data_IF_404139422610
#
_entry.id   IF_404139422610
#
_cell.length_a   1.000
_cell.length_b   1.000
_cell.length_c   1.000
_cell.angle_alpha   90.00
_cell.angle_beta   90.00
_cell.angle_gamma   90.00
#
_symmetry.space_group_name_H-M   'P 1'
#
loop_
_entity.id
_entity.type
_entity.pdbx_description
1 polymer ?
#
# COMPACT_ATOMS: atom_id res chain seq x y z
N UNK A 1 22.05 9.70 14.93
CA UNK A 1 23.39 10.19 15.51
C UNK A 1 23.60 9.35 16.27
N UNK A 2 25.37 9.05 16.21
CA UNK A 2 25.89 8.48 17.46
C UNK A 2 27.07 9.36 18.36
N UNK A 3 27.20 9.18 19.05
CA UNK A 3 28.61 9.60 19.82
C UNK A 3 30.03 8.87 19.87
N UNK A 4 31.20 9.22 19.27
CA UNK A 4 32.18 8.69 19.84
C UNK A 4 32.14 7.82 20.77
N UNK A 5 33.38 7.39 21.19
CA UNK A 5 33.36 6.31 22.56
C UNK A 5 33.64 7.80 23.92
N UNK A 6 34.41 8.72 23.21
CA UNK A 6 35.07 9.82 24.03
C UNK A 6 34.08 11.01 24.27
N UNK A 7 32.95 10.86 23.66
CA UNK A 7 31.85 11.67 23.45
C UNK A 7 32.38 13.26 22.58
N UNK A 8 33.02 13.16 22.22
CA UNK A 8 33.49 14.64 21.31
C UNK A 8 33.09 14.72 19.81
N UNK A 9 32.74 13.81 19.55
CA UNK A 9 31.88 13.85 17.84
C UNK A 9 31.02 13.68 17.82
N UNK A 10 30.23 13.70 17.30
CA UNK A 10 28.28 13.35 16.64
C UNK A 10 28.23 12.56 15.78
N UNK A 11 28.56 11.90 14.72
CA UNK A 11 28.32 10.99 13.68
C UNK A 11 26.69 10.78 13.34
N UNK A 12 26.59 10.87 12.10
CA UNK A 12 25.25 11.26 11.39
C UNK A 12 25.25 10.68 10.07
N UNK A 13 24.27 10.19 9.54
CA UNK A 13 24.09 10.38 7.73
C UNK A 13 23.28 11.73 7.85
N UNK A 14 23.08 12.39 6.30
CA UNK A 14 22.61 13.60 6.12
C UNK A 14 22.34 13.20 4.62
N UNK A 15 21.01 13.06 4.20
CA UNK A 15 20.39 12.78 2.86
C UNK A 15 21.10 14.17 2.45
N UNK A 16 21.44 13.92 1.12
CA UNK A 16 22.32 15.43 0.14
C UNK A 16 20.86 15.17 -1.12
N UNK A 17 20.47 16.21 -1.58
CA UNK A 17 19.64 16.53 -3.59
C UNK A 17 20.47 15.52 -4.18
N UNK A 18 21.43 14.25 -4.16
CA UNK A 18 21.42 13.65 -5.28
C UNK A 18 21.23 11.84 -4.89
N UNK A 19 20.53 12.18 -3.94
CA UNK A 19 19.67 10.48 -3.44
C UNK A 19 20.26 9.83 -3.10
N UNK A 20 21.60 10.38 -2.42
CA UNK A 20 22.82 9.65 -1.43
C UNK A 20 22.76 10.34 0.01
N UNK A 21 23.24 9.36 0.89
CA UNK A 21 23.31 9.19 2.07
C UNK A 21 24.55 9.22 2.30
N UNK A 22 24.96 10.64 2.75
CA UNK A 22 26.50 11.12 3.32
C UNK A 22 27.00 10.73 4.48
N UNK A 23 27.55 10.36 4.78
CA UNK A 23 28.25 10.29 6.35
C UNK A 23 28.79 11.21 6.89
N UNK A 24 28.47 11.47 8.09
CA UNK A 24 28.91 13.04 8.34
C UNK A 24 29.48 12.83 10.18
N UNK A 25 30.15 13.66 10.46
CA UNK A 25 30.68 13.97 12.17
C UNK A 25 30.90 15.53 11.95
N UNK A 26 29.84 15.95 13.14
CA UNK A 26 30.64 17.42 14.01
C UNK A 26 30.88 17.17 15.30
N UNK A 27 31.78 17.96 15.39
CA UNK A 27 32.10 17.84 16.56
C UNK A 27 31.10 18.72 17.94
N UNK A 28 30.96 18.36 19.54
CA UNK A 28 30.10 18.44 20.15
C UNK A 28 30.56 19.71 20.54
N UNK A 29 31.29 20.59 20.11
CA UNK A 29 32.29 21.95 20.71
C UNK A 29 31.77 22.74 19.36
N UNK A 30 31.23 22.27 18.51
CA UNK A 30 30.97 23.12 16.93
C UNK A 30 31.34 23.14 16.13
N UNK A 31 31.29 24.05 15.34
CA UNK A 31 32.38 24.00 14.21
C UNK A 31 31.63 23.27 12.37
N UNK A 32 31.90 23.36 11.52
CA UNK A 32 31.49 22.94 10.53
C UNK A 32 31.23 21.37 10.17
N UNK A 33 30.10 20.78 9.68
CA UNK A 33 30.40 19.00 9.46
C UNK A 33 31.54 18.68 8.59
N UNK A 34 31.93 17.71 9.30
CA UNK A 34 32.93 16.92 8.01
C UNK A 34 32.01 15.88 7.51
N UNK A 35 32.22 15.55 6.17
CA UNK A 35 31.51 14.31 5.09
C UNK A 35 33.19 13.43 5.37
N UNK A 36 32.55 12.55 5.75
CA UNK A 36 33.19 10.98 5.77
C UNK A 36 33.59 10.47 4.60
N UNK A 37 34.25 9.80 3.67
CA UNK A 37 34.29 9.09 2.59
C UNK A 37 34.76 7.85 3.20
N UNK A 38 34.27 6.84 2.87
CA UNK A 38 34.14 5.44 2.58
C UNK A 38 35.03 5.09 1.47
N UNK A 39 36.42 4.90 1.96
CA UNK A 39 37.54 4.66 0.99
C UNK A 39 37.56 3.06 0.78
N UNK A 40 37.42 2.41 1.47
CA UNK A 40 37.46 0.70 1.45
C UNK A 40 36.31 0.22 2.56
N UNK A 41 35.88 -1.13 2.01
CA UNK A 41 34.72 -1.85 2.57
C UNK A 41 35.52 -3.01 2.91
N UNK A 42 35.93 -3.26 4.10
CA UNK A 42 36.00 -4.31 4.14
C UNK A 42 35.18 -5.53 5.12
N UNK A 43 34.45 -6.21 4.06
CA UNK A 43 33.51 -7.49 4.72
C UNK A 43 33.86 -8.44 5.76
N UNK A 44 34.94 -8.60 5.87
CA UNK A 44 35.48 -9.45 6.80
C UNK A 44 35.49 -10.42 6.77
N UNK A 45 35.39 -11.70 5.25
CA UNK A 45 34.65 -12.10 5.33
C UNK A 45 34.79 -12.71 3.63
N UNK A 46 35.15 -13.58 2.75
CA UNK A 46 35.39 -13.95 1.81
C UNK A 46 33.60 -13.88 1.14
N UNK A 47 33.80 -13.15 0.24
CA UNK A 47 32.31 -13.18 -0.75
C UNK A 47 31.99 -13.22 -2.31
N UNK A 48 30.87 -13.27 -2.76
CA UNK A 48 30.89 -13.27 -4.06
C UNK A 48 29.97 -12.48 -4.84
N UNK A 49 29.90 -11.77 -5.97
CA UNK A 49 28.15 -11.28 -6.07
C UNK A 49 27.42 -12.20 -6.84
N UNK A 50 26.60 -11.51 -6.67
CA UNK A 50 25.41 -12.90 -7.20
C UNK A 50 24.94 -11.48 -7.63
N UNK A 51 24.16 -12.12 -9.44
CA UNK A 51 23.28 -11.53 -10.32
C UNK A 51 22.31 -12.47 -10.11
N UNK A 52 21.05 -11.38 -10.22
CA UNK A 52 19.46 -12.23 -10.06
C UNK A 52 18.98 -11.38 -10.65
N UNK A 53 17.95 -12.28 -12.10
CA UNK A 53 17.15 -12.39 -12.93
C UNK A 53 15.51 -12.79 -12.31
N UNK A 54 14.59 -12.05 -12.80
CA UNK A 54 13.46 -12.35 -12.33
C UNK A 54 12.34 -12.35 -13.92
N UNK A 55 12.18 -13.14 -13.45
CA UNK A 55 10.66 -13.68 -14.42
C UNK A 55 9.20 -13.84 -13.59
N UNK A 56 8.46 -13.05 -14.51
CA UNK A 56 6.77 -13.68 -14.08
C UNK A 56 6.40 -14.41 -15.26
N UNK A 57 5.51 -15.39 -15.26
CA UNK A 57 4.87 -15.96 -16.30
C UNK A 57 6.15 -15.73 -17.61
N UNK A 58 7.51 -15.93 -17.76
CA UNK A 58 8.43 -16.10 -18.63
C UNK A 58 8.89 -14.23 -18.69
N UNK A 59 8.21 -13.55 -18.63
CA UNK A 59 8.73 -12.51 -18.96
C UNK A 59 9.32 -11.52 -17.75
N UNK A 60 10.35 -10.68 -18.36
CA UNK A 60 11.11 -10.15 -16.89
C UNK A 60 10.46 -9.04 -16.78
N UNK A 61 10.32 -9.31 -15.11
CA UNK A 61 9.66 -8.10 -14.32
C UNK A 61 9.65 -7.77 -13.13
N UNK A 62 9.24 -6.95 -12.50
CA UNK A 62 10.14 -6.25 -11.36
C UNK A 62 9.56 -7.22 -10.40
N UNK A 63 9.90 -7.55 -9.25
CA UNK A 63 9.72 -8.28 -8.04
C UNK A 63 10.41 -7.70 -6.89
N UNK A 64 9.42 -8.09 -5.37
CA UNK A 64 10.19 -7.87 -4.21
C UNK A 64 11.33 -9.06 -3.68
N UNK A 65 12.17 -9.05 -3.26
CA UNK A 65 13.15 -9.55 -2.84
C UNK A 65 13.74 -9.61 -1.05
N UNK A 66 13.53 -10.36 -0.78
CA UNK A 66 14.52 -10.72 0.63
C UNK A 66 15.55 -11.79 0.31
N UNK A 67 16.72 -11.36 1.15
CA UNK A 67 17.21 -12.78 1.06
C UNK A 67 18.60 -12.09 2.18
N UNK A 68 18.49 -13.40 2.97
CA UNK A 68 19.42 -13.68 3.94
C UNK A 68 20.63 -15.03 3.73
N UNK A 69 21.45 -14.84 4.58
CA UNK A 69 22.88 -15.60 4.54
C UNK A 69 22.35 -17.10 5.11
N UNK A 70 22.98 -18.03 5.91
CA UNK A 70 23.13 -19.48 6.71
C UNK A 70 22.66 -19.00 7.75
N UNK A 71 22.95 -18.16 8.00
CA UNK A 71 22.84 -17.24 9.63
C UNK A 71 21.65 -16.70 10.25
N UNK A 72 20.79 -15.84 8.73
CA UNK A 72 19.73 -15.30 8.90
C UNK A 72 19.82 -13.71 8.55
N UNK A 73 21.51 -13.28 8.43
CA UNK A 73 21.84 -11.88 8.47
C UNK A 73 21.46 -11.16 7.25
N UNK A 74 20.79 -10.01 6.40
CA UNK A 74 19.87 -9.95 5.48
C UNK A 74 21.07 -9.71 4.68
N UNK A 75 21.35 -9.81 2.84
CA UNK A 75 21.75 -9.70 2.06
C UNK A 75 21.73 -8.19 1.32
N UNK A 76 21.68 -7.34 1.27
CA UNK A 76 21.18 -6.47 0.29
C UNK A 76 21.83 -5.81 -0.91
N UNK A 77 21.00 -4.88 -1.69
CA UNK A 77 22.03 -4.47 -2.67
C UNK A 77 22.83 -2.91 -2.18
N UNK A 78 23.84 -2.53 -2.92
CA UNK A 78 24.62 -1.37 -2.20
C UNK A 78 24.54 -0.65 -2.92
N UNK A 79 22.78 -0.06 -3.20
CA UNK A 79 22.00 1.07 -3.98
C UNK A 79 20.60 0.51 -3.88
N UNK A 80 19.77 1.53 -3.83
CA UNK A 80 18.25 1.89 -3.56
C UNK A 80 17.80 1.76 -2.20
N UNK A 81 16.84 1.68 -2.20
CA UNK A 81 15.56 2.12 -0.79
C UNK A 81 15.51 0.48 -0.25
N UNK A 82 16.05 0.36 0.98
CA UNK A 82 15.91 -1.02 1.55
C UNK A 82 14.96 -0.59 2.94
N UNK A 83 13.92 -1.74 3.07
CA UNK A 83 12.80 -1.67 4.16
C UNK A 83 13.19 -3.34 5.03
N UNK A 84 12.56 -2.62 6.38
CA UNK A 84 12.47 -4.10 7.09
C UNK A 84 10.97 -4.10 6.97
N UNK A 85 10.42 -5.44 7.10
CA UNK A 85 8.92 -5.35 7.42
C UNK A 85 9.02 -4.82 9.24
N UNK A 86 8.05 -4.46 9.61
CA UNK A 86 7.29 -3.94 10.73
C UNK A 86 6.86 -4.82 11.90
N UNK A 87 6.27 -5.94 11.70
CA UNK A 87 6.12 -7.09 12.38
C UNK A 87 6.94 -8.36 12.58
N UNK A 88 7.69 -8.54 11.90
CA UNK A 88 8.60 -10.14 12.05
C UNK A 88 10.28 -9.15 11.27
N UNK A 89 10.20 -8.26 11.02
CA UNK A 89 11.94 -7.61 11.06
C UNK A 89 13.03 -7.99 9.17
N UNK A 90 11.24 -8.97 8.69
CA UNK A 90 12.51 -9.16 7.38
C UNK A 90 12.98 -7.85 6.63
N UNK A 91 13.48 -7.78 6.28
CA UNK A 91 14.46 -6.82 4.94
C UNK A 91 14.10 -7.37 3.54
N UNK A 92 13.58 -6.66 2.79
CA UNK A 92 13.12 -6.57 1.53
C UNK A 92 13.50 -5.15 1.14
N UNK A 93 13.59 -5.33 -0.42
CA UNK A 93 13.97 -4.40 -1.81
C UNK A 93 13.56 -4.70 -2.79
N UNK A 94 13.10 -3.84 -3.71
CA UNK A 94 12.44 -3.88 -4.94
C UNK A 94 13.33 -4.15 -6.19
N UNK A 95 13.36 -4.86 -6.90
CA UNK A 95 14.26 -5.12 -8.35
C UNK A 95 13.67 -4.96 -9.57
N UNK A 96 13.55 -4.15 -10.60
CA UNK A 96 13.00 -4.09 -11.84
C UNK A 96 12.88 -5.67 -12.74
N UNK A 97 13.31 -6.23 -12.23
CA UNK A 97 13.68 -7.25 -13.16
C UNK A 97 15.08 -7.97 -12.85
N UNK A 98 16.26 -7.02 -12.76
CA UNK A 98 17.66 -7.78 -12.62
C UNK A 98 18.01 -6.70 -11.13
N UNK A 99 19.14 -7.27 -10.68
CA UNK A 99 20.06 -6.93 -9.62
C UNK A 99 21.37 -7.25 -9.44
N UNK A 100 22.47 -6.93 -8.89
CA UNK A 100 23.40 -7.33 -7.98
C UNK A 100 23.33 -7.02 -6.66
N UNK A 101 23.66 -8.01 -6.07
CA UNK A 101 24.04 -8.08 -4.25
C UNK A 101 25.42 -8.61 -4.43
N UNK A 102 26.32 -7.86 -3.38
CA UNK A 102 27.48 -8.68 -2.76
C UNK A 102 27.04 -9.90 -1.45
N UNK A 103 27.17 -11.03 -1.88
CA UNK A 103 26.45 -11.49 -0.58
C UNK A 103 28.51 -12.61 -0.30
N UNK A 104 28.32 -13.37 1.25
CA UNK A 104 29.46 -13.79 1.65
C UNK A 104 29.27 -15.22 1.16
N UNK A 105 30.10 -16.02 1.01
CA UNK A 105 30.54 -16.96 0.41
C UNK A 105 29.67 -18.33 1.16
N UNK A 106 28.88 -19.08 0.56
CA UNK A 106 28.15 -20.18 1.34
C UNK A 106 26.68 -20.38 0.68
N UNK A 107 25.81 -20.36 1.53
CA UNK A 107 24.31 -20.59 1.22
C UNK A 107 23.84 -19.43 1.33
N UNK A 108 22.84 -18.90 0.70
CA UNK A 108 21.63 -17.65 0.95
C UNK A 108 20.07 -18.31 0.06
N UNK A 109 19.64 -17.82 0.94
CA UNK A 109 18.33 -17.88 0.56
C UNK A 109 17.50 -17.21 -0.10
N UNK A 110 16.92 -16.74 -0.94
CA UNK A 110 16.08 -15.72 -1.64
C UNK A 110 14.59 -16.31 -1.96
N UNK A 111 14.32 -15.22 -1.43
CA UNK A 111 12.87 -14.97 -1.44
C UNK A 111 11.80 -13.91 -2.27
N UNK A 112 11.27 -14.52 -3.16
CA UNK A 112 10.85 -13.26 -4.58
C UNK A 112 9.44 -13.42 -4.29
N UNK A 113 8.82 -12.44 -4.20
CA UNK A 113 7.18 -12.03 -4.32
C UNK A 113 6.73 -11.43 -5.60
N UNK A 114 5.49 -11.19 -6.29
CA UNK A 114 5.01 -9.72 -6.88
C UNK A 114 3.57 -10.10 -6.77
N UNK A 115 3.44 -9.41 -5.84
CA UNK A 115 2.11 -9.21 -5.29
C UNK A 115 1.55 -10.04 -4.76
N UNK A 116 -0.08 -9.61 -5.00
CA UNK A 116 -1.06 -11.13 -4.45
C UNK A 116 -1.35 -12.14 -5.71
N UNK A 117 -0.57 -11.68 -7.27
CA UNK A 117 -0.83 -12.60 -8.24
C UNK A 117 -0.31 -13.51 -8.58
N UNK A 118 0.93 -13.59 -8.04
CA UNK A 118 1.65 -14.82 -8.20
C UNK A 118 1.92 -15.82 -7.20
N UNK A 119 2.53 -16.72 -6.82
CA UNK A 119 3.06 -17.79 -6.11
C UNK A 119 4.60 -16.92 -5.84
N UNK A 120 4.75 -16.93 -3.83
CA UNK A 120 5.58 -16.82 -3.41
C UNK A 120 7.10 -18.10 -4.42
N UNK A 121 8.05 -17.68 -4.45
CA UNK A 121 8.87 -18.33 -4.82
C UNK A 121 10.64 -18.68 -3.95
N UNK A 122 11.31 -19.25 -3.57
CA UNK A 122 11.79 -19.96 -2.34
C UNK A 122 12.99 -20.24 -2.93
N UNK A 123 14.85 -19.80 -3.31
CA UNK A 123 15.80 -20.73 -3.66
C UNK A 123 16.64 -20.41 -2.82
N UNK A 124 16.92 -21.23 -2.75
CA UNK A 124 18.63 -21.58 -2.16
C UNK A 124 19.80 -21.25 -3.15
N UNK A 125 20.74 -20.59 -2.57
CA UNK A 125 21.73 -20.95 -3.83
C UNK A 125 23.35 -20.57 -3.22
N UNK A 126 24.16 -21.28 -3.31
CA UNK A 126 25.58 -21.34 -2.83
C UNK A 126 26.17 -20.60 -3.82
N UNK A 127 26.82 -19.79 -3.32
CA UNK A 127 27.75 -18.64 -3.55
C UNK A 127 29.20 -18.96 -3.20
N UNK A 128 29.70 -18.85 -5.00
CA UNK A 128 31.27 -18.67 -4.65
C UNK A 128 31.76 -17.43 -4.92
N UNK A 129 33.38 -17.27 -4.61
CA UNK A 129 34.25 -16.62 -5.54
C UNK A 129 33.82 -15.87 -6.44
N UNK A 130 34.00 -14.63 -7.00
CA UNK A 130 33.32 -14.40 -8.18
C UNK A 130 32.02 -14.27 -8.44
N UNK A 131 31.51 -14.07 -9.55
CA UNK A 131 30.20 -14.06 -10.26
C UNK A 131 29.41 -14.98 -9.55
N UNK A 132 28.03 -15.37 -9.74
CA UNK A 132 27.39 -15.98 -9.05
C UNK A 132 26.05 -15.67 -10.25
N UNK A 133 25.21 -16.36 -10.83
CA UNK A 133 23.82 -16.08 -11.54
C UNK A 133 22.67 -17.10 -11.11
N UNK A 134 21.84 -16.33 -10.74
CA UNK A 134 19.97 -16.86 -10.42
C UNK A 134 19.50 -16.42 -11.27
N UNK A 135 18.42 -17.27 -12.11
CA UNK A 135 17.00 -16.90 -12.81
C UNK A 135 15.99 -17.23 -11.45
N UNK A 136 15.01 -16.12 -11.29
CA UNK A 136 13.75 -17.01 -10.71
C UNK A 136 12.52 -16.83 -11.66
N UNK A 137 11.41 -17.21 -11.25
CA UNK A 137 10.61 -17.25 -12.59
C UNK A 137 9.51 -17.81 -11.10
N UNK A 138 8.58 -17.19 -11.57
CA UNK A 138 6.95 -17.14 -10.44
C UNK A 138 5.82 -17.16 -11.59
N UNK A 139 5.42 -18.30 -10.69
CA UNK A 139 3.97 -18.31 -11.89
C UNK A 139 2.98 -17.61 -11.30
N UNK A 140 1.79 -16.74 -12.15
CA UNK A 140 0.65 -15.93 -11.69
C UNK A 140 -0.02 -17.18 -11.05
N UNK A 141 -1.12 -17.36 -10.19
CA UNK A 141 -2.16 -18.08 -9.92
C UNK A 141 -3.33 -17.02 -10.74
N UNK A 142 -3.20 -15.98 -11.03
CA UNK A 142 -4.56 -14.87 -11.79
C UNK A 142 -3.62 -13.89 -12.28
N UNK A 143 -4.24 -14.11 -13.18
CA UNK A 143 -4.20 -12.52 -13.84
C UNK A 143 -5.43 -11.61 -14.38
N UNK A 144 -5.15 -10.66 -13.05
CA UNK A 144 -6.18 -9.58 -13.08
C UNK A 144 -6.72 -9.46 -14.16
N UNK A 145 -5.40 -8.30 -14.59
CA UNK A 145 -5.91 -7.60 -15.59
C UNK A 145 -6.14 -8.08 -17.18
N UNK A 146 -6.05 -9.39 -17.48
CA UNK A 146 -6.70 -10.20 -18.65
C UNK A 146 -7.85 -10.21 -18.15
N UNK A 147 -8.61 -9.96 -17.29
CA UNK A 147 -9.86 -10.49 -16.92
C UNK A 147 -10.72 -8.47 -16.41
N UNK A 148 -9.35 -8.03 -16.85
CA UNK A 148 -10.11 -6.28 -16.89
C UNK A 148 -10.24 -6.02 -15.32
N UNK A 149 -9.58 -6.57 -14.64
CA UNK A 149 -9.52 -6.42 -12.74
C UNK A 149 -7.87 -5.39 -12.85
N UNK A 150 -8.15 -4.48 -12.07
CA UNK A 150 -7.01 -3.83 -12.10
C UNK A 150 -6.29 -3.24 -10.24
N UNK A 151 -5.37 -3.14 -9.80
CA UNK A 151 -5.50 -3.10 -8.62
C UNK A 151 -4.62 -1.79 -7.96
N UNK A 152 -5.27 -1.41 -7.09
CA UNK A 152 -4.62 0.06 -6.85
C UNK A 152 -4.47 0.20 -5.15
N UNK A 153 -3.28 1.13 -4.80
CA UNK A 153 -3.67 1.19 -3.32
C UNK A 153 -3.60 2.89 -3.43
N UNK A 154 -5.04 2.84 -2.85
CA UNK A 154 -5.28 4.15 -3.06
C UNK A 154 -5.00 5.52 -1.52
N UNK A 155 -3.78 4.66 -0.60
CA UNK A 155 -3.73 5.69 0.49
C UNK A 155 -2.55 5.03 1.01
N UNK A 156 -1.63 5.65 0.62
CA UNK A 156 -0.04 5.77 0.84
C UNK A 156 1.11 6.96 1.25
N UNK A 157 1.87 7.27 1.40
CA UNK A 157 3.04 8.04 1.88
C UNK A 157 4.23 8.01 0.81
N UNK A 158 4.79 8.76 0.27
CA UNK A 158 5.81 9.39 -0.50
C UNK A 158 6.92 9.25 0.55
N UNK A 159 6.96 10.65 1.00
CA UNK A 159 7.54 11.18 2.25
C UNK A 159 7.09 11.64 3.39
N UNK A 160 6.53 11.20 4.39
CA UNK A 160 5.88 11.18 5.66
C UNK A 160 6.51 12.10 6.66
N UNK A 161 7.78 11.63 6.86
CA UNK A 161 8.29 11.85 7.75
C UNK A 161 9.99 11.22 8.16
N UNK A 162 10.00 10.41 7.55
CA UNK A 162 11.31 9.97 7.38
C UNK A 162 12.53 10.81 6.90
N UNK A 163 14.07 10.57 7.39
CA UNK A 163 15.27 10.39 6.83
C UNK A 163 15.30 10.94 5.91
N UNK A 164 15.37 9.69 4.61
CA UNK A 164 14.88 9.70 3.53
C UNK A 164 14.29 10.22 2.41
N UNK A 165 14.42 10.71 1.48
CA UNK A 165 13.38 11.54 0.52
C UNK A 165 13.61 10.84 -0.72
N UNK A 166 12.36 10.09 -0.90
CA UNK A 166 12.03 9.68 -2.46
C UNK A 166 11.73 10.36 -3.53
N UNK A 167 12.02 10.53 -4.95
CA UNK A 167 11.64 11.12 -5.59
C UNK A 167 10.25 9.84 -6.12
N UNK A 168 8.74 10.57 -6.97
CA UNK A 168 8.21 9.56 -7.35
C UNK A 168 8.23 8.22 -8.18
N UNK A 169 9.34 8.52 -9.22
CA UNK A 169 10.20 7.58 -9.76
C UNK A 169 10.42 6.62 -8.94
N UNK A 170 10.89 6.45 -7.87
CA UNK A 170 11.86 5.76 -6.55
C UNK A 170 10.56 4.41 -6.31
N UNK A 171 9.37 4.91 -6.42
CA UNK A 171 8.40 4.11 -6.00
C UNK A 171 7.48 3.20 -7.22
N UNK A 172 7.88 3.38 -8.64
CA UNK A 172 6.95 2.83 -10.07
C UNK A 172 7.62 1.43 -9.99
N UNK A 173 8.87 1.18 -9.44
CA UNK A 173 9.64 -0.16 -9.11
C UNK A 173 8.35 -1.12 -8.17
N UNK A 174 8.13 -0.15 -7.05
CA UNK A 174 7.92 -0.88 -5.74
C UNK A 174 5.90 -1.24 -6.22
N UNK A 175 5.15 -0.78 -6.83
CA UNK A 175 4.12 -0.67 -7.01
C UNK A 175 4.06 -1.65 -8.50
N UNK A 176 4.81 -1.75 -9.06
CA UNK A 176 4.78 -2.92 -9.98
C UNK A 176 5.05 -4.22 -9.80
N UNK A 177 6.31 -4.12 -9.20
CA UNK A 177 6.95 -5.32 -8.32
C UNK A 177 5.84 -6.30 -7.40
N UNK A 178 4.61 -5.37 -6.86
CA UNK A 178 3.73 -5.69 -5.85
C UNK A 178 2.37 -5.70 -6.65
N UNK A 179 2.41 -5.88 -8.15
CA UNK A 179 1.23 -5.85 -9.26
C UNK A 179 0.22 -4.51 -8.84
N UNK A 180 0.56 -3.44 -8.63
CA UNK A 180 -0.05 -2.66 -8.59
C UNK A 180 -0.55 -1.58 -9.86
N UNK A 181 -1.39 -1.08 -10.26
CA UNK A 181 -1.47 -1.22 -11.61
C UNK A 181 -1.80 0.74 -11.42
N UNK A 182 -1.92 0.97 -10.23
CA UNK A 182 -2.51 2.91 -10.08
C UNK A 182 -2.02 2.86 -8.62
N UNK A 183 -1.51 3.88 -8.36
CA UNK A 183 -1.01 4.58 -7.05
C UNK A 183 -1.41 5.62 -6.74
N UNK A 184 -1.90 6.24 -5.58
CA UNK A 184 -2.16 7.37 -4.80
C UNK A 184 -1.23 7.60 -3.90
N UNK A 185 -0.25 8.22 -3.92
CA UNK A 185 0.57 8.24 -2.46
C UNK A 185 -0.24 10.12 -2.23
N UNK A 186 -0.45 10.24 -0.96
CA UNK A 186 -1.27 11.08 -0.24
C UNK A 186 -0.51 12.14 0.19
N UNK A 187 -0.38 13.13 0.07
CA UNK A 187 0.24 14.33 0.65
C UNK A 187 -0.29 15.06 1.92
N UNK A 188 0.74 14.54 2.82
CA UNK A 188 0.16 14.46 4.43
C UNK A 188 1.07 14.12 5.57
N UNK A 189 2.47 15.04 4.62
CA UNK A 189 3.82 15.00 5.53
C UNK A 189 3.91 15.52 7.34
N UNK A 190 4.18 14.85 8.02
CA UNK A 190 4.33 15.25 9.65
C UNK A 190 5.13 16.66 9.78
N UNK A 191 6.40 16.10 9.20
CA UNK A 191 7.27 17.37 9.19
C UNK A 191 7.62 18.58 8.28
N UNK A 192 7.19 18.85 7.17
CA UNK A 192 7.21 19.45 6.06
C UNK A 192 5.85 19.35 5.31
N UNK A 193 5.04 19.70 5.43
CA UNK A 193 4.06 19.76 4.75
C UNK A 193 3.37 20.05 3.81
N UNK A 194 4.63 21.02 3.08
CA UNK A 194 5.16 21.86 1.83
C UNK A 194 5.33 20.93 0.47
N UNK A 195 6.57 20.04 1.17
CA UNK A 195 7.40 19.64 0.52
C UNK A 195 6.85 18.98 -0.80
N UNK A 196 6.14 17.71 -0.62
CA UNK A 196 5.27 17.45 -1.50
C UNK A 196 4.13 18.03 -2.50
N UNK A 197 4.01 19.09 -2.57
CA UNK A 197 2.57 20.14 -2.59
C UNK A 197 2.96 20.39 -3.99
N UNK A 198 3.89 20.25 -4.76
CA UNK A 198 4.38 20.33 -5.99
C UNK A 198 4.01 18.88 -6.99
N UNK A 199 3.78 18.33 -6.14
CA UNK A 199 3.96 16.82 -7.30
C UNK A 199 2.42 16.41 -6.83
N UNK A 200 1.44 17.19 -6.68
CA UNK A 200 -0.12 17.17 -7.19
C UNK A 200 -0.40 17.02 -8.63
N UNK A 201 0.81 17.82 -9.42
CA UNK A 201 0.91 17.74 -11.13
C UNK A 201 1.99 16.75 -11.36
N UNK A 202 2.52 15.92 -10.87
CA UNK A 202 3.01 14.86 -11.59
C UNK A 202 2.09 14.24 -12.11
N UNK A 203 2.53 13.76 -13.46
CA UNK A 203 2.36 12.48 -14.76
C UNK A 203 3.42 11.95 -14.67
N UNK A 204 3.22 10.72 -14.84
CA UNK A 204 4.23 9.65 -15.44
C UNK A 204 3.79 8.94 -16.55
N UNK A 205 4.69 8.62 -17.38
CA UNK A 205 4.29 7.53 -18.74
C UNK A 205 4.16 6.15 -18.00
N UNK A 206 3.43 5.50 -19.31
CA UNK A 206 3.67 3.75 -18.93
C UNK A 206 2.63 3.70 -17.65
N UNK A 207 2.93 2.44 -17.47
CA UNK A 207 2.29 1.51 -15.88
C UNK A 207 3.55 1.16 -15.37
N UNK A 208 3.30 1.08 -13.65
CA UNK A 208 1.92 1.62 -13.27
C UNK A 208 1.71 3.26 -12.81
N UNK A 209 0.17 3.63 -13.27
CA UNK A 209 0.10 4.79 -13.27
C UNK A 209 0.04 5.78 -11.93
N UNK A 210 0.74 6.27 -11.67
CA UNK A 210 1.60 7.50 -10.15
C UNK A 210 0.17 8.79 -10.19
N UNK A 211 -0.33 8.72 -9.46
CA UNK A 211 -1.54 10.05 -9.28
C UNK A 211 -1.12 10.21 -7.73
N UNK A 212 -1.20 11.75 -7.34
CA UNK A 212 -1.01 12.08 -6.26
C UNK A 212 -2.41 12.77 -6.25
N UNK A 213 -3.02 12.32 -4.48
CA UNK A 213 -4.09 12.60 -3.78
C UNK A 213 -3.36 13.73 -2.28
N UNK A 214 -3.94 13.46 -1.56
CA UNK A 214 -3.96 14.66 -0.38
C UNK A 214 -4.98 13.75 0.37
N UNK A 215 -4.15 13.52 1.69
CA UNK A 215 -5.01 13.17 3.31
C UNK A 215 -5.41 14.40 4.11
N UNK A 216 -6.82 14.62 4.17
CA UNK A 216 -6.76 15.55 5.15
C UNK A 216 -7.10 15.07 6.67
N UNK A 217 -6.56 15.83 7.55
CA UNK A 217 -6.41 15.13 9.00
C UNK A 217 -7.56 16.06 9.79
N UNK A 218 -8.30 15.57 10.51
CA UNK A 218 -9.25 16.14 12.06
C UNK A 218 -8.91 14.95 12.58
N UNK A 219 -7.89 14.92 13.74
CA UNK A 219 -8.26 13.84 15.14
C UNK A 219 -9.50 13.24 15.82
N UNK A 220 -10.33 14.47 15.71
CA UNK A 220 -11.46 14.48 16.08
C UNK A 220 -12.72 13.88 15.47
N UNK A 221 -12.81 14.47 14.19
CA UNK A 221 -13.43 14.44 13.38
C UNK A 221 -13.38 13.12 12.37
N UNK A 222 -12.29 12.57 12.11
CA UNK A 222 -11.57 11.20 11.26
C UNK A 222 -10.99 11.90 10.33
N UNK A 223 -9.92 11.40 9.22
CA UNK A 223 -9.23 11.92 8.64
C UNK A 223 -9.86 11.40 7.09
N UNK A 224 -9.77 11.80 5.92
CA UNK A 224 -10.40 11.93 4.55
C UNK A 224 -9.18 11.84 3.36
N UNK A 225 -9.12 10.71 2.85
CA UNK A 225 -8.70 11.24 1.47
C UNK A 225 -9.70 11.59 0.33
N UNK A 226 -8.40 12.29 -0.49
CA UNK A 226 -8.59 12.88 -2.03
C UNK A 226 -8.08 12.80 -2.85
N UNK A 227 -8.70 11.70 -4.21
CA UNK A 227 -7.93 11.41 -5.02
C UNK A 227 -8.79 11.69 -6.55
N UNK A 228 -7.94 11.74 -7.48
CA UNK A 228 -8.59 12.74 -8.90
C UNK A 228 -8.51 13.83 -8.93
N UNK A 229 -8.06 14.69 -8.14
CA UNK A 229 -7.87 16.07 -8.38
C UNK A 229 -6.75 16.90 -8.03
N UNK A 230 -6.19 17.17 -8.93
CA UNK A 230 -4.88 18.29 -8.77
C UNK A 230 -4.58 19.74 -7.84
N UNK A 231 -5.49 19.63 -6.80
CA UNK A 231 -5.82 21.32 -6.22
C UNK A 231 -6.15 20.28 -4.73
N UNK A 232 -5.03 21.16 -3.86
CA UNK A 232 -5.06 20.55 -2.25
C UNK A 232 -6.42 21.55 -1.80
N UNK A 233 -7.32 21.12 -1.14
CA UNK A 233 -7.91 21.63 0.27
C UNK A 233 -7.09 21.87 1.38
N UNK A 234 -7.66 23.24 1.51
CA UNK A 234 -6.68 24.42 2.73
C UNK A 234 -7.75 24.51 4.11
N UNK A 235 -7.28 24.43 5.04
CA UNK A 235 -6.01 23.62 5.52
C UNK A 235 -6.62 22.41 5.45
N UNK A 236 -5.76 21.37 5.61
CA UNK A 236 -5.88 20.16 5.43
C UNK A 236 -5.55 18.99 6.68
N UNK A 237 -4.87 20.01 7.76
CA UNK A 237 -4.87 19.42 9.53
C UNK A 237 -5.39 20.58 10.44
N UNK A 238 -5.97 20.42 10.86
CA UNK A 238 -7.33 20.69 11.96
C UNK A 238 -7.65 20.29 13.71
N UNK A 239 -8.20 20.77 14.80
CA UNK A 239 -8.12 19.96 16.23
C UNK A 239 -6.89 20.53 16.69
N UNK A 240 -7.72 19.48 17.95
CA UNK A 240 -6.33 19.74 19.08
C UNK A 240 -5.03 19.14 18.55
N UNK A 241 -4.23 19.69 19.03
CA UNK A 241 -2.64 19.46 18.47
C UNK A 241 -2.14 20.11 17.43
N UNK A 242 -3.43 20.68 16.60
CA UNK A 242 -2.65 21.49 15.48
C UNK A 242 -3.22 22.89 15.20
N UNK A 243 -3.45 23.37 16.54
CA UNK A 243 -3.46 24.82 16.85
C UNK A 243 -2.98 25.83 15.78
N UNK A 244 -1.72 25.62 15.05
CA UNK A 244 -0.88 26.54 13.97
C UNK A 244 -2.11 26.36 12.82
N UNK A 245 -2.81 25.55 12.71
CA UNK A 245 -3.29 25.42 11.41
C UNK A 245 -4.21 25.66 11.25
N UNK A 246 -4.95 25.95 12.13
CA UNK A 246 -6.87 26.35 12.43
C UNK A 246 -7.42 25.60 13.81
N UNK A 247 -8.40 26.67 13.97
CA UNK A 247 -9.07 25.61 15.31
C UNK A 247 -10.20 24.49 14.82
N UNK A 248 -10.48 24.38 16.13
CA UNK A 248 -11.50 22.92 15.47
C UNK A 248 -13.13 23.10 15.25
N UNK A 249 -13.18 24.06 14.54
CA UNK A 249 -14.43 24.64 13.54
C UNK A 249 -14.74 24.64 12.28
N UNK A 250 -13.85 23.44 11.83
CA UNK A 250 -14.26 22.61 10.66
C UNK A 250 -14.95 21.57 10.69
N UNK A 251 -16.15 21.19 9.30
CA UNK A 251 -16.39 20.03 9.53
C UNK A 251 -16.26 19.19 8.58
N UNK A 252 -15.94 17.82 8.60
CA UNK A 252 -15.04 17.14 7.28
C UNK A 252 -16.32 17.45 5.89
N UNK A 253 -17.16 17.88 6.00
CA UNK A 253 -18.05 17.97 4.81
C UNK A 253 -17.52 19.05 4.19
N UNK A 254 -16.58 19.65 4.71
CA UNK A 254 -16.11 21.00 3.72
C UNK A 254 -15.07 20.31 2.34
N UNK A 255 -14.32 19.40 3.10
CA UNK A 255 -13.47 19.05 2.20
C UNK A 255 -13.89 18.13 1.26
N UNK A 256 -14.81 17.03 1.81
CA UNK A 256 -15.21 16.42 0.90
C UNK A 256 -16.55 17.22 -0.25
N UNK A 257 -17.01 17.82 0.22
CA UNK A 257 -17.61 18.97 -0.88
C UNK A 257 -16.57 19.90 -1.67
N UNK A 258 -15.48 20.01 -1.42
CA UNK A 258 -14.71 20.41 -2.04
C UNK A 258 -13.83 19.09 -3.06
N UNK A 259 -13.79 18.27 -2.64
CA UNK A 259 -13.81 17.32 -3.56
C UNK A 259 -14.59 17.08 -4.45
N UNK A 260 -15.83 16.74 -4.44
CA UNK A 260 -16.81 16.55 -4.96
C UNK A 260 -17.19 17.89 -6.52
N UNK A 261 -17.09 18.84 -5.85
CA UNK A 261 -16.75 20.11 -6.74
C UNK A 261 -15.99 20.06 -7.74
N UNK A 262 -14.80 19.46 -7.78
CA UNK A 262 -13.43 19.06 -8.44
C UNK A 262 -13.81 17.50 -9.35
N UNK A 263 -14.87 17.15 -9.08
CA UNK A 263 -14.78 15.81 -9.75
C UNK A 263 -14.49 14.92 -8.84
N UNK A 264 -13.71 14.95 -8.00
CA UNK A 264 -12.56 13.84 -7.38
C UNK A 264 -13.41 13.24 -6.53
N UNK A 265 -13.35 12.19 -5.86
CA UNK A 265 -13.44 11.29 -4.88
C UNK A 265 -12.81 11.42 -3.64
N UNK A 266 -13.25 11.37 -2.50
CA UNK A 266 -12.98 11.91 -1.21
C UNK A 266 -13.99 10.67 -0.01
N UNK A 267 -13.40 9.85 1.01
CA UNK A 267 -14.01 9.55 2.02
C UNK A 267 -12.99 9.38 3.13
N UNK A 268 -13.70 8.72 4.19
CA UNK A 268 -13.11 8.47 5.54
C UNK A 268 -11.78 7.56 5.21
N UNK A 269 -11.12 7.25 5.46
CA UNK A 269 -9.84 6.14 5.52
C UNK A 269 -9.68 5.79 6.86
N UNK A 270 -8.93 4.62 7.21
CA UNK A 270 -8.96 3.88 8.65
C UNK A 270 -10.13 3.96 9.66
N UNK A 271 -11.10 4.14 9.18
CA UNK A 271 -12.19 4.72 9.89
C UNK A 271 -12.98 3.91 11.17
N UNK A 272 -12.48 2.64 11.36
CA UNK A 272 -12.88 1.43 12.55
C UNK A 272 -11.97 0.85 12.95
N UNK A 273 -11.20 1.40 14.40
CA UNK A 273 -9.86 0.19 14.88
C UNK A 273 -10.67 -0.53 15.75
N UNK A 274 -11.90 -0.85 15.96
CA UNK A 274 -12.47 -2.33 16.95
C UNK A 274 -13.25 -3.43 15.85
N UNK A 275 -13.35 -4.71 16.35
CA UNK A 275 -13.60 -5.50 15.68
C UNK A 275 -15.05 -5.96 15.29
N UNK A 276 -15.91 -5.00 16.46
CA UNK A 276 -17.49 -4.74 17.02
C UNK A 276 -17.74 -2.90 16.90
N UNK A 277 -18.23 -2.35 16.33
CA UNK A 277 -18.10 -0.86 16.12
C UNK A 277 -19.91 -0.53 17.12
N UNK A 278 -20.43 -1.58 16.97
CA UNK A 278 -21.39 -1.64 17.72
C UNK A 278 -22.08 -1.44 19.28
N UNK A 279 -20.77 -1.72 19.93
CA UNK A 279 -21.12 -2.15 21.17
C UNK A 279 -20.43 -0.75 22.06
N UNK A 280 -21.34 -0.54 23.30
CA UNK A 280 -21.66 0.73 23.93
C UNK A 280 -20.07 1.67 24.03
N UNK A 281 -18.83 0.91 24.16
CA UNK A 281 -17.35 1.58 24.28
C UNK A 281 -16.52 1.59 22.81
N UNK A 282 -17.53 1.07 21.88
CA UNK A 282 -16.39 1.14 20.57
C UNK A 282 -16.93 2.86 19.62
N UNK A 283 -17.83 4.10 20.61
CA UNK A 283 -17.96 5.05 19.93
C UNK A 283 -16.23 5.93 20.37
N UNK A 284 -15.53 5.43 20.64
CA UNK A 284 -14.21 6.14 20.13
C UNK A 284 -13.12 5.92 19.30
N UNK A 285 -13.41 4.83 18.57
CA UNK A 285 -13.17 4.55 17.65
C UNK A 285 -13.85 4.40 15.88
N UNK A 286 -14.93 5.29 16.30
CA UNK A 286 -15.33 5.79 14.76
C UNK A 286 -14.96 6.87 14.69
N UNK A 287 -14.75 7.73 13.49
CA UNK A 287 -14.44 9.36 13.49
C UNK A 287 -15.87 9.64 13.42
N UNK A 288 -15.95 10.72 14.02
CA UNK A 288 -16.71 11.31 14.84
C UNK A 288 -18.03 12.02 13.83
N UNK A 289 -17.78 12.61 12.67
CA UNK A 289 -18.39 12.92 11.21
C UNK A 289 -19.20 11.99 10.53
N UNK A 290 -17.94 10.97 10.39
CA UNK A 290 -18.59 9.54 9.65
C UNK A 290 -20.05 9.19 9.19
N UNK A 291 -20.57 8.97 10.45
CA UNK A 291 -22.31 8.49 10.48
C UNK A 291 -23.24 9.76 9.73
N UNK A 292 -22.62 10.82 10.18
CA UNK A 292 -23.34 12.29 9.67
C UNK A 292 -23.52 12.39 8.51
N UNK A 293 -22.13 12.46 7.94
CA UNK A 293 -21.96 12.85 6.53
C UNK A 293 -21.92 11.86 5.60
N UNK A 294 -22.12 10.72 5.92
CA UNK A 294 -22.23 9.47 5.42
C UNK A 294 -24.08 9.67 5.03
N UNK A 295 -25.03 9.52 6.00
CA UNK A 295 -26.05 9.98 6.20
C UNK A 295 -26.62 11.28 4.82
N UNK A 296 -25.83 12.23 5.15
CA UNK A 296 -26.21 13.49 4.30
C UNK A 296 -25.65 13.08 2.65
N UNK A 297 -25.15 12.20 2.55
CA UNK A 297 -24.77 11.95 1.20
C UNK A 297 -23.17 12.13 0.78
N UNK A 298 -22.32 12.82 2.00
CA UNK A 298 -20.97 13.62 1.85
C UNK A 298 -19.99 12.76 1.11
N UNK A 299 -20.19 11.52 1.28
CA UNK A 299 -19.25 10.53 1.50
C UNK A 299 -19.12 10.11 0.32
N UNK A 300 -18.14 9.62 -0.66
CA UNK A 300 -18.21 8.80 -1.74
C UNK A 300 -17.54 7.94 -1.53
N UNK A 301 -16.51 7.30 -0.44
CA UNK A 301 -15.74 5.87 -0.77
C UNK A 301 -15.52 6.10 0.75
N UNK A 302 -15.44 4.65 1.07
CA UNK A 302 -15.23 4.15 2.53
C UNK A 302 -13.98 3.16 2.21
N UNK A 303 -12.56 3.63 3.30
CA UNK A 303 -11.21 2.84 3.15
C UNK A 303 -11.84 1.28 4.04
N UNK A 304 -12.13 0.14 3.73
CA UNK A 304 -12.42 -1.05 4.19
C UNK A 304 -11.03 -1.51 4.45
N UNK A 305 -9.98 -1.30 3.82
CA UNK A 305 -8.81 -2.26 4.29
C UNK A 305 -7.57 -1.01 4.15
N UNK A 306 -6.82 -1.34 5.38
CA UNK A 306 -5.99 -0.30 5.95
C UNK A 306 -5.03 -0.62 6.90
N UNK A 307 -3.74 -0.93 6.79
CA UNK A 307 -2.76 -0.91 7.96
C UNK A 307 -3.39 -0.22 9.07
N UNK A 308 -4.06 0.51 9.83
CA UNK A 308 -4.55 1.13 11.35
C UNK A 308 -6.36 0.64 11.16
N UNK A 309 -6.96 -0.23 10.87
CA UNK A 309 -8.40 -0.19 10.57
C UNK A 309 -8.63 -1.41 10.78
N UNK A 310 -9.73 -2.16 11.43
CA UNK A 310 -9.90 -3.34 11.76
C UNK A 310 -11.23 -4.02 10.01
N UNK A 311 -11.28 -4.11 9.19
CA UNK A 311 -11.31 -4.58 8.32
C UNK A 311 -12.65 -4.82 8.27
N UNK A 312 -13.13 -6.02 9.54
CA UNK A 312 -14.19 -6.34 9.65
C UNK A 312 -14.68 -5.50 10.48
N UNK A 313 -14.45 -4.97 11.66
CA UNK A 313 -15.65 -3.76 11.63
C UNK A 313 -16.02 -2.74 11.21
N UNK A 314 -15.42 -2.45 10.15
CA UNK A 314 -15.39 -1.04 8.64
C UNK A 314 -16.20 -1.71 7.86
N UNK A 315 -16.21 -3.40 7.44
CA UNK A 315 -17.27 -4.14 6.12
C UNK A 315 -18.92 -3.79 7.44
N UNK A 316 -18.61 -4.26 8.37
CA UNK A 316 -19.40 -4.13 9.74
C UNK A 316 -20.39 -2.80 9.08
N UNK A 317 -19.83 -1.93 9.61
CA UNK A 317 -20.73 -0.33 10.06
C UNK A 317 -20.83 -0.10 7.84
N UNK A 318 -19.94 -0.40 6.96
CA UNK A 318 -20.05 -0.68 5.93
C UNK A 318 -21.76 -1.00 5.51
N UNK A 319 -21.91 -2.51 5.62
CA UNK A 319 -23.39 -2.91 5.57
C UNK A 319 -24.46 -2.30 6.11
N UNK A 320 -24.11 -1.51 7.21
CA UNK A 320 -25.15 -1.24 7.88
C UNK A 320 -25.63 0.22 7.19
N UNK A 321 -24.55 0.88 6.41
CA UNK A 321 -24.69 1.67 5.25
C UNK A 321 -25.43 1.74 4.19
N UNK A 322 -25.27 0.39 3.57
CA UNK A 322 -26.03 -0.19 2.55
C UNK A 322 -27.45 -0.63 2.76
N UNK A 323 -27.72 -1.39 3.92
CA UNK A 323 -29.11 -1.65 4.70
C UNK A 323 -29.77 -0.67 4.60
N UNK A 324 -28.96 0.68 5.31
CA UNK A 324 -30.39 2.13 4.77
C UNK A 324 -30.49 2.63 3.38
N UNK A 325 -29.69 2.04 2.48
CA UNK A 325 -29.74 2.51 0.81
C UNK A 325 -28.87 4.24 0.81
N UNK A 326 -28.19 3.86 1.63
CA UNK A 326 -26.57 4.75 1.62
C UNK A 326 -25.09 3.85 0.82
N UNK A 327 -25.58 3.92 -0.14
CA UNK A 327 -24.28 3.26 -1.19
C UNK A 327 -22.90 4.30 -0.96
N UNK A 328 -21.76 3.28 -0.49
CA UNK A 328 -20.40 3.92 -0.38
C UNK A 328 -19.68 2.86 -1.54
N UNK A 329 -18.76 3.60 -1.99
CA UNK A 329 -17.88 2.73 -2.64
C UNK A 329 -16.45 2.23 -1.81
N UNK A 330 -16.50 0.93 -1.80
CA UNK A 330 -15.46 0.11 -1.30
C UNK A 330 -14.15 0.65 -1.90
N UNK A 331 -13.23 1.55 -0.78
CA UNK A 331 -11.65 1.57 -1.24
C UNK A 331 -10.49 0.74 -0.36
N UNK A 332 -9.36 0.87 -0.67
CA UNK A 332 -8.38 0.54 0.44
C UNK A 332 -7.08 1.10 0.09
N UNK A 333 -6.19 0.79 0.85
CA UNK A 333 -4.82 1.72 0.69
C UNK A 333 -4.11 0.90 1.91
N UNK A 334 -2.68 1.01 1.24
CA UNK A 334 -1.61 0.34 2.73
C UNK A 334 -1.70 1.31 3.92
N UNK A 335 -1.64 2.62 3.67
CA UNK A 335 -1.42 3.62 4.66
C UNK A 335 0.41 3.30 4.68
N UNK A 336 1.19 2.88 4.12
CA UNK A 336 2.64 2.48 3.92
C UNK A 336 3.30 3.86 4.38
N UNK A 337 4.29 4.12 4.67
CA UNK A 337 5.30 5.61 4.79
C UNK A 337 6.57 5.21 3.76
N UNK A 338 6.59 4.81 2.59
CA UNK A 338 7.34 4.57 2.10
C UNK A 338 9.50 4.98 2.32
N UNK A 339 9.22 6.38 2.85
CA UNK A 339 10.72 6.57 2.94
C UNK A 339 10.95 6.74 4.61
N UNK A 340 10.55 5.39 5.27
CA UNK A 340 10.20 4.90 6.33
C UNK A 340 11.35 3.58 5.89
N UNK A 341 12.64 3.25 6.43
CA UNK A 341 13.34 1.67 6.24
C UNK A 341 12.33 0.57 6.77
N UNK A 342 11.39 0.84 8.12
CA UNK A 342 10.73 0.36 8.59
C UNK A 342 9.03 0.41 7.96
N UNK A 343 8.96 -0.56 7.38
CA UNK A 343 7.49 -0.14 6.41
C UNK A 343 7.14 -1.55 6.17
N UNK A 344 5.72 -1.84 5.99
CA UNK A 344 5.12 -2.52 5.25
C UNK A 344 4.90 -2.36 3.55
N UNK A 345 4.85 -3.69 3.04
CA UNK A 345 4.87 -3.57 1.34
C UNK A 345 3.76 -2.55 1.39
N UNK A 346 4.06 -1.47 0.11
CA UNK A 346 2.81 -1.19 -0.62
C UNK A 346 2.23 -1.98 -1.22
N UNK A 347 0.47 -1.67 -1.42
CA UNK A 347 -0.50 -2.30 -1.70
C UNK A 347 -0.71 -3.75 -0.54
N UNK A 348 0.04 -3.99 0.64
CA UNK A 348 -0.27 -4.50 1.68
C UNK A 348 -2.04 -4.85 1.78
N UNK A 349 -2.65 -3.76 1.42
CA UNK A 349 -3.91 -3.70 1.49
C UNK A 349 -4.57 -2.77 0.10
N UNK A 350 -5.40 -3.27 -0.93
CA UNK A 350 -5.51 -2.90 -1.99
C UNK A 350 -6.93 -3.20 -2.16
N UNK A 351 -7.50 -2.24 -3.20
CA UNK A 351 -8.76 -2.19 -4.26
C UNK A 351 -8.37 -2.57 -5.45
N UNK A 352 -9.22 -3.80 -6.15
CA UNK A 352 -9.33 -3.79 -7.24
C UNK A 352 -10.79 -3.27 -8.50
N UNK A 353 -10.34 -2.89 -9.02
CA UNK A 353 -11.50 -1.96 -10.04
C UNK A 353 -11.51 -2.13 -11.07
N UNK A 354 -12.82 -2.41 -11.42
CA UNK A 354 -12.96 -3.06 -13.25
C UNK A 354 -13.59 -1.95 -13.82
N UNK A 355 -12.69 -1.13 -14.14
CA UNK A 355 -13.07 0.07 -15.75
C UNK A 355 -14.15 0.01 -16.71
N UNK A 356 -14.68 0.76 -16.99
CA UNK A 356 -14.96 0.69 -18.41
C UNK A 356 -14.32 1.20 -19.81
N UNK A 357 -13.28 0.15 -20.25
CA UNK A 357 -12.68 0.55 -21.46
C UNK A 357 -11.00 0.44 -20.85
N UNK A 358 -10.29 1.27 -21.74
CA UNK A 358 -8.48 0.76 -20.71
C UNK A 358 -8.61 1.72 -19.79
N UNK A 359 -7.65 1.31 -19.18
CA UNK A 359 -6.96 1.94 -17.63
C UNK A 359 -6.35 3.43 -17.79
N UNK A 360 -7.05 4.25 -17.30
CA UNK A 360 -7.20 5.42 -16.95
C UNK A 360 -7.10 6.04 -15.75
N UNK A 361 -6.73 6.81 -15.13
CA UNK A 361 -7.27 7.41 -14.18
C UNK A 361 -8.65 7.66 -13.98
N UNK A 362 -9.09 8.09 -14.98
CA UNK A 362 -10.99 8.50 -15.05
C UNK A 362 -11.38 7.35 -14.78
N UNK A 363 -11.38 6.37 -15.88
CA UNK A 363 -11.78 4.99 -15.91
C UNK A 363 -12.13 4.15 -14.88
N UNK A 364 -10.90 4.85 -13.92
CA UNK A 364 -10.68 3.63 -12.52
C UNK A 364 -11.75 5.04 -11.83
N UNK A 365 -11.42 6.09 -11.72
CA UNK A 365 -12.29 6.80 -10.22
C UNK A 365 -13.93 6.64 -10.76
N UNK A 366 -14.66 5.92 -12.40
CA UNK A 366 -15.94 5.79 -12.46
C UNK A 366 -16.38 4.48 -12.19
N UNK A 367 -14.90 3.50 -12.06
CA UNK A 367 -15.60 2.50 -11.81
C UNK A 367 -15.29 2.18 -10.33
N UNK A 368 -14.86 2.43 -9.84
CA UNK A 368 -15.08 3.21 -8.38
C UNK A 368 -16.55 3.68 -7.47
N UNK A 369 -16.29 4.31 -8.10
CA UNK A 369 -17.87 5.13 -7.63
C UNK A 369 -18.67 4.40 -8.15
N UNK A 370 -18.57 3.65 -9.20
CA UNK A 370 -19.91 2.93 -9.24
C UNK A 370 -19.69 1.77 -8.57
N UNK A 371 -19.26 1.49 -7.54
CA UNK A 371 -18.38 -0.08 -6.95
C UNK A 371 -18.31 -1.06 -7.04
N UNK A 372 -17.92 -0.98 -8.62
CA UNK A 372 -17.21 -2.19 -9.65
C UNK A 372 -15.83 -2.46 -8.95
N UNK A 373 -15.79 -2.79 -7.42
CA UNK A 373 -14.37 -2.92 -6.80
C UNK A 373 -14.57 -3.84 -5.79
N UNK A 374 -13.37 -4.32 -5.44
CA UNK A 374 -13.59 -5.37 -4.21
C UNK A 374 -12.03 -5.03 -3.49
N UNK A 375 -11.72 -5.13 -2.23
CA UNK A 375 -10.48 -5.46 -1.46
C UNK A 375 -10.22 -6.04 -1.28
N UNK A 376 -8.61 -6.52 -1.37
CA UNK A 376 -8.15 -7.65 -0.65
C UNK A 376 -6.98 -6.99 0.57
N UNK A 377 -7.03 -7.84 1.31
CA UNK A 377 -5.31 -7.86 1.78
C UNK A 377 -4.82 -9.25 1.70
N UNK A 378 -5.04 -9.86 0.79
CA UNK A 378 -4.61 -11.25 0.71
C UNK A 378 -5.21 -11.78 -0.84
N UNK A 379 -6.61 -12.58 -0.44
CA UNK A 379 -7.21 -13.44 -1.67
C UNK A 379 -7.95 -12.29 -2.48
N UNK A 380 -7.73 -12.87 -3.71
CA UNK A 380 -8.69 -11.71 -4.42
C UNK A 380 -10.21 -12.59 -4.61
N UNK A 381 -11.04 -11.83 -5.15
CA UNK A 381 -12.40 -12.65 -5.23
C UNK A 381 -12.90 -12.20 -6.51
N UNK A 382 -13.49 -13.18 -7.46
CA UNK A 382 -14.32 -12.88 -8.80
C UNK A 382 -16.19 -12.89 -8.31
N UNK A 383 -16.60 -12.48 -8.32
CA UNK A 383 -18.35 -12.77 -7.63
C UNK A 383 -19.36 -12.43 -8.44
N UNK A 384 -19.92 -12.86 -8.82
CA UNK A 384 -21.20 -12.24 -9.75
C UNK A 384 -22.76 -13.08 -9.32
N UNK A 385 -23.55 -12.52 -9.52
CA UNK A 385 -24.91 -13.08 -9.59
C UNK A 385 -25.71 -12.91 -10.80
N UNK A 386 -26.20 -13.71 -11.09
CA UNK A 386 -27.33 -14.21 -12.33
C UNK A 386 -26.34 -13.60 -13.37
N UNK A 387 -24.72 -13.65 -13.55
CA UNK A 387 -23.98 -13.26 -14.47
C UNK A 387 -23.87 -11.73 -14.16
N UNK A 388 -24.52 -10.99 -13.55
CA UNK A 388 -23.67 -9.55 -12.95
C UNK A 388 -22.48 -9.87 -12.11
N UNK A 389 -21.58 -8.63 -12.41
CA UNK A 389 -20.69 -8.19 -11.57
C UNK A 389 -21.02 -7.38 -10.37
N UNK A 390 -19.98 -7.59 -9.61
CA UNK A 390 -19.72 -6.37 -8.44
C UNK A 390 -20.31 -5.14 -9.16
N UNK A 391 -21.09 -4.25 -8.26
CA UNK A 391 -21.53 -3.31 -8.75
C UNK A 391 -22.88 -2.74 -9.32
N UNK A 392 -23.21 -3.95 -10.23
CA UNK A 392 -24.51 -3.72 -11.20
C UNK A 392 -25.63 -4.08 -10.09
N UNK A 393 -26.82 -4.09 -10.57
CA UNK A 393 -28.05 -4.23 -10.04
C UNK A 393 -28.79 -5.21 -10.85
N UNK A 394 -29.23 -6.59 -9.64
CA UNK A 394 -29.88 -7.85 -10.32
C UNK A 394 -31.05 -7.21 -9.97
N UNK A 395 -31.64 -7.47 -10.97
CA UNK A 395 -33.79 -6.99 -10.86
C UNK A 395 -33.95 -8.21 -11.08
N UNK A 396 -34.99 -9.04 -9.97
CA UNK A 396 -35.35 -10.32 -10.00
C UNK A 396 -36.71 -10.48 -9.41
N UNK A 397 -37.73 -11.33 -10.28
CA UNK A 397 -38.76 -11.51 -9.49
C UNK A 397 -38.68 -13.18 -8.75
N UNK A 398 -37.93 -13.93 -9.22
CA UNK A 398 -37.56 -14.98 -8.81
C UNK A 398 -37.10 -15.42 -6.87
N UNK A 399 -37.34 -15.85 -5.95
CA UNK A 399 -36.60 -16.16 -5.00
C UNK A 399 -35.80 -16.70 -4.53
N UNK A 400 -35.09 -16.97 -5.83
CA UNK A 400 -33.84 -18.08 -5.81
C UNK A 400 -32.76 -16.74 -6.95
N UNK A 401 -31.56 -17.14 -6.70
CA UNK A 401 -30.52 -16.23 -7.39
C UNK A 401 -29.52 -17.77 -8.06
N UNK A 402 -28.48 -17.27 -8.96
CA UNK A 402 -27.59 -18.19 -8.99
C UNK A 402 -26.37 -17.03 -8.60
N UNK A 403 -25.30 -17.19 -7.97
CA UNK A 403 -24.43 -16.91 -7.84
C UNK A 403 -22.61 -18.01 -8.55
N UNK A 404 -22.21 -17.02 -8.86
CA UNK A 404 -20.72 -17.70 -8.92
C UNK A 404 -19.44 -17.24 -8.19
N UNK A 405 -18.72 -17.25 -7.64
CA UNK A 405 -17.29 -17.40 -6.98
C UNK A 405 -16.38 -17.86 -7.34
N UNK A 406 -15.33 -17.47 -7.41
CA UNK A 406 -14.09 -17.65 -7.69
C UNK A 406 -13.09 -17.12 -7.07
N UNK A 407 -11.94 -17.80 -5.98
CA UNK A 407 -10.86 -17.06 -5.07
C UNK A 407 -9.75 -18.28 -6.03
N UNK A 408 -8.44 -16.32 -5.26
CA UNK A 408 -7.36 -16.59 -5.88
C UNK A 408 -6.52 -16.12 -4.81
N UNK A 409 -5.31 -17.12 -4.03
CA UNK A 409 -4.90 -16.52 -2.78
C UNK A 409 -3.27 -17.48 -3.40
N UNK A 410 -2.11 -16.31 -2.63
CA UNK A 410 -0.28 -16.66 -2.75
C UNK A 410 -0.82 -17.01 -1.70
N UNK A 411 -1.57 -17.24 -0.29
CA UNK A 411 -2.03 -17.65 0.91
C UNK A 411 -3.02 -18.77 1.11
N UNK A 412 -2.89 -19.42 2.12
CA UNK A 412 -4.04 -20.18 2.52
C UNK A 412 -4.84 -19.54 3.42
N UNK A 413 -6.41 -19.85 2.84
CA UNK A 413 -7.63 -19.42 3.58
C UNK A 413 -8.14 -20.27 4.39
N UNK A 414 -9.12 -20.29 5.05
CA UNK A 414 -9.83 -20.34 5.96
C UNK A 414 -11.16 -21.11 5.51
N UNK A 415 -11.71 -20.64 5.36
CA UNK A 415 -13.13 -20.48 4.56
C UNK A 415 -13.58 -19.28 4.03
N UNK A 416 -14.64 -19.34 3.12
CA UNK A 416 -15.35 -18.38 2.61
C UNK A 416 -16.86 -18.13 2.81
N UNK A 417 -17.54 -16.95 2.92
CA UNK A 417 -18.47 -16.52 3.56
C UNK A 417 -19.40 -15.67 2.35
N UNK A 418 -20.67 -16.03 2.53
CA UNK A 418 -21.87 -14.85 1.47
C UNK A 418 -22.43 -14.66 2.05
N UNK A 419 -22.42 -12.83 2.32
CA UNK A 419 -23.85 -12.23 3.40
C UNK A 419 -24.65 -11.73 1.74
N UNK A 420 -25.76 -11.52 2.75
CA UNK A 420 -26.72 -10.73 2.16
C UNK A 420 -27.38 -9.42 3.93
N UNK A 421 -27.20 -8.26 2.92
CA UNK A 421 -27.82 -7.42 4.57
C UNK A 421 -27.06 -7.74 5.80
N UNK A 422 -25.77 -7.78 5.43
CA UNK A 422 -24.71 -8.14 6.75
C UNK A 422 -24.91 -9.58 6.86
N UNK A 423 -26.03 -10.34 7.06
CA UNK A 423 -25.89 -11.96 7.88
C UNK A 423 -25.10 -12.55 6.33
N UNK A 424 -24.42 -13.62 7.13
CA UNK A 424 -24.19 -14.90 6.99
C UNK A 424 -24.95 -15.88 6.25
N UNK A 425 -25.15 -15.91 4.89
CA UNK A 425 -26.20 -16.73 4.20
C UNK A 425 -25.49 -17.93 3.91
N UNK A 426 -24.43 -17.91 3.52
CA UNK A 426 -23.61 -18.99 2.88
C UNK A 426 -22.45 -19.31 3.41
N UNK A 427 -21.46 -20.36 3.82
CA UNK A 427 -20.60 -20.66 4.40
C UNK A 427 -19.61 -21.90 4.01
N UNK A 428 -18.20 -21.95 3.33
CA UNK A 428 -17.87 -23.31 3.46
C UNK A 428 -16.04 -22.86 3.79
N UNK A 429 -15.69 -24.26 4.27
CA UNK A 429 -14.20 -24.49 4.45
C UNK A 429 -13.54 -24.28 3.40
N UNK A 430 -12.27 -23.83 3.14
CA UNK A 430 -11.35 -24.15 2.39
C UNK A 430 -10.71 -25.13 2.25
N UNK A 431 -10.73 -26.28 0.78
CA UNK A 431 -10.18 -27.57 0.97
C UNK A 431 -8.60 -27.62 1.14
N UNK A 432 -7.82 -26.88 0.04
CA UNK A 432 -6.76 -27.13 -0.39
C UNK A 432 -5.82 -25.15 -0.36
N UNK A 433 -6.89 -24.56 0.08
CA UNK A 433 -6.10 -23.34 0.22
C UNK A 433 -5.85 -22.16 -0.49
N UNK A 434 -5.65 -22.60 -1.73
CA UNK A 434 -5.30 -21.27 -2.77
C UNK A 434 -5.93 -21.22 -4.05
N UNK A 435 -6.65 -21.47 -4.49
CA UNK A 435 -8.06 -21.35 -5.29
C UNK A 435 -8.95 -22.34 -5.48
N UNK A 436 -10.16 -21.65 -5.46
CA UNK A 436 -11.32 -22.39 -5.48
C UNK A 436 -12.77 -21.90 -6.43
N UNK A 437 -13.52 -22.49 -7.00
CA UNK A 437 -14.25 -22.21 -7.93
C UNK A 437 -15.73 -22.96 -7.34
N UNK A 438 -17.03 -22.28 -6.69
CA UNK A 438 -18.06 -22.33 -6.33
C UNK A 438 -19.78 -21.75 -7.23
N UNK A 439 -20.48 -22.39 -7.64
CA UNK A 439 -21.55 -22.30 -7.80
C UNK A 439 -22.64 -22.59 -7.00
#
# INVERSE_FOLDING_TARGET
>A
PKFNHEGDWVYYAEYNKQETSELKRISVFGGEPETLNVEVWDWQAPTGTLHIASNVDGQKEAVRLSISDSNGHPVIPGHGVIHSEGQNGMVFFYSSGEVEVRAPIGEVTITATHGFEAEKQVQKVKIAEGNNKVTLNLERIWDASAEGWYAADNHFHLNYGGTNQLDPEDILVDLAAEGIDIGYPLVANLGNRFLEKHLMNYENEGSPILKFGQEVRSHYFGHLNIIGTRELYWPWVWGPSYDIYGKDDRLNAEPLRFARNKGALAGYVHPVSVHDPFQEKSHQSIPKALVADGVLGEVGILEIGCLWTDEIGTAALWHEFLNLGIPMAMSAGSDVMNNFYRTMAIGATRVYVKPEGPLTEQSFLKGLIKGRSFVSNGPQLVFSVNGKEVGEVVATKKKKVNWTLNTYSPLPYDKVEIFINGEVVWSTKSKDGNSLSYK
#
